data_IF_560763122430
#
_entry.id   IF_560763122430
#
_cell.length_a   1.000
_cell.length_b   1.000
_cell.length_c   1.000
_cell.angle_alpha   90.00
_cell.angle_beta   90.00
_cell.angle_gamma   90.00
#
_symmetry.space_group_name_H-M   'P 1'
#
loop_
_entity.id
_entity.type
_entity.pdbx_description
1 polymer ?
#
# COMPACT_ATOMS: atom_id res chain seq x y z
N UNK A 1 -25.66 -0.46 16.29
CA UNK A 1 -24.91 -1.38 15.30
C UNK A 1 -23.33 -0.62 15.35
N UNK A 2 -22.10 -1.78 15.50
CA UNK A 2 -20.77 -1.44 15.91
C UNK A 2 -20.40 -0.73 14.48
N UNK A 3 -20.08 0.93 14.09
CA UNK A 3 -19.27 1.78 13.45
C UNK A 3 -18.60 0.90 12.19
N UNK A 4 -17.30 -0.31 12.64
CA UNK A 4 -16.50 -0.76 12.08
C UNK A 4 -17.62 -2.20 11.51
N UNK A 5 -18.94 -2.35 11.91
CA UNK A 5 -19.89 -3.52 10.73
C UNK A 5 -20.54 -2.55 10.30
N UNK A 6 -20.89 -1.25 10.21
CA UNK A 6 -21.28 -0.17 9.27
C UNK A 6 -20.69 -0.34 8.15
N UNK A 7 -19.03 0.30 8.45
CA UNK A 7 -17.99 0.12 7.58
C UNK A 7 -17.88 -0.98 6.73
N UNK A 8 -18.09 -1.90 6.87
CA UNK A 8 -17.93 -3.29 6.15
C UNK A 8 -19.14 -3.49 5.20
N UNK A 9 -20.34 -3.32 5.87
CA UNK A 9 -21.61 -3.43 5.41
C UNK A 9 -21.66 -2.47 4.06
N UNK A 10 -21.04 -1.00 4.16
CA UNK A 10 -21.14 -0.39 3.20
C UNK A 10 -19.88 -0.86 2.24
N UNK A 11 -18.76 -0.82 2.83
CA UNK A 11 -17.41 -1.47 1.53
C UNK A 11 -17.73 -3.00 0.85
N UNK A 12 -19.01 -3.65 1.07
CA UNK A 12 -19.41 -4.75 0.87
C UNK A 12 -20.55 -4.23 -0.66
N UNK A 13 -21.43 -3.24 -0.20
CA UNK A 13 -22.21 -3.01 -1.07
C UNK A 13 -21.79 -1.71 -2.23
N UNK A 14 -20.72 -0.56 -2.40
CA UNK A 14 -20.62 0.01 -2.51
C UNK A 14 -19.22 -0.53 -3.74
N UNK A 15 -18.17 -1.28 -2.89
CA UNK A 15 -17.07 -1.74 -3.51
C UNK A 15 -17.00 -2.57 -3.61
N UNK A 16 -17.81 -4.10 -3.51
CA UNK A 16 -17.93 -5.52 -3.42
C UNK A 16 -16.43 -6.18 -2.59
N UNK A 17 -16.83 -5.43 -1.42
CA UNK A 17 -15.50 -6.19 -1.13
C UNK A 17 -15.45 -7.41 -0.52
N UNK A 18 -16.27 -8.27 -0.86
CA UNK A 18 -16.14 -10.20 -0.79
C UNK A 18 -14.90 -10.66 -1.77
N UNK A 19 -15.80 -9.42 -3.28
CA UNK A 19 -15.14 -10.03 -4.07
C UNK A 19 -13.37 -9.63 -4.57
N UNK A 20 -13.08 -8.25 -3.82
CA UNK A 20 -12.19 -7.92 -3.79
C UNK A 20 -11.12 -8.90 -2.78
N UNK A 21 -11.52 -9.26 -1.82
CA UNK A 21 -11.06 -10.33 -1.09
C UNK A 21 -10.45 -11.43 -1.61
N UNK A 22 -11.42 -11.98 -2.23
CA UNK A 22 -11.53 -13.13 -3.35
C UNK A 22 -10.41 -12.93 -3.96
N UNK A 23 -10.59 -11.85 -4.56
CA UNK A 23 -9.28 -12.11 -5.50
C UNK A 23 -7.61 -11.87 -5.10
N UNK A 24 -7.75 -12.09 -4.34
CA UNK A 24 -6.08 -11.97 -3.74
C UNK A 24 -5.66 -13.55 -3.69
N UNK A 25 -4.70 -14.24 -4.47
CA UNK A 25 -4.74 -15.16 -4.60
C UNK A 25 -3.61 -15.74 -3.14
N UNK A 26 -3.78 -16.60 -2.62
CA UNK A 26 -2.60 -17.40 -1.70
C UNK A 26 -1.47 -17.50 -2.20
N UNK A 27 -0.54 -17.08 -1.96
CA UNK A 27 0.98 -17.28 -2.05
C UNK A 27 1.44 -18.51 -1.19
N UNK A 28 1.40 -18.64 -0.45
CA UNK A 28 1.94 -19.69 0.76
C UNK A 28 1.64 -20.80 0.36
N UNK A 29 2.49 -22.02 0.33
CA UNK A 29 2.54 -23.18 1.13
C UNK A 29 1.83 -24.22 1.52
N UNK A 30 0.60 -24.95 1.61
CA UNK A 30 0.25 -26.14 2.98
C UNK A 30 -0.41 -24.99 4.04
N UNK A 31 -1.17 -23.80 3.75
CA UNK A 31 -1.70 -22.52 4.64
C UNK A 31 -2.98 -23.52 5.61
N UNK A 32 -2.26 -23.55 6.85
CA UNK A 32 -3.36 -23.98 7.81
C UNK A 32 -4.46 -22.81 8.16
N UNK A 33 -4.28 -21.91 8.09
CA UNK A 33 -5.30 -20.65 8.09
C UNK A 33 -5.74 -19.93 6.79
N UNK A 34 -7.58 -19.84 6.61
CA UNK A 34 -7.91 -19.42 5.38
C UNK A 34 -7.25 -18.10 5.26
N UNK A 35 -7.36 -17.72 3.56
CA UNK A 35 -6.48 -16.00 3.55
C UNK A 35 -8.01 -14.92 3.40
N UNK A 36 -9.13 -15.58 3.30
CA UNK A 36 -10.10 -14.06 3.25
C UNK A 36 -10.00 -13.69 4.32
N UNK A 37 -10.02 -14.26 5.55
CA UNK A 37 -10.27 -14.03 6.80
C UNK A 37 -9.50 -12.97 6.95
N UNK A 38 -7.81 -13.57 6.76
CA UNK A 38 -6.47 -12.74 7.25
C UNK A 38 -6.36 -11.61 6.34
N UNK A 39 -6.82 -11.40 4.98
CA UNK A 39 -7.13 -9.97 4.44
C UNK A 39 -8.38 -9.05 5.01
N UNK A 40 -8.92 -9.18 5.37
CA UNK A 40 -9.63 -8.72 6.14
C UNK A 40 -9.51 -8.40 7.12
N UNK A 41 -8.83 -8.88 8.26
CA UNK A 41 -8.12 -8.65 9.54
C UNK A 41 -7.06 -7.32 9.02
N UNK A 42 -5.86 -7.51 7.85
CA UNK A 42 -5.43 -6.87 7.82
C UNK A 42 -5.50 -5.81 6.65
N UNK A 43 -6.95 -5.27 6.56
CA UNK A 43 -7.48 -4.40 5.72
C UNK A 43 -7.96 -3.39 6.73
N UNK A 44 -8.47 -4.04 7.70
CA UNK A 44 -9.30 -3.58 9.22
C UNK A 44 -8.39 -2.74 9.84
N UNK A 45 -6.97 -3.89 10.02
CA UNK A 45 -5.99 -3.14 10.69
C UNK A 45 -4.92 -1.87 10.17
N UNK A 46 -5.12 -1.78 8.65
CA UNK A 46 -4.58 -0.29 7.74
C UNK A 46 -5.79 0.69 8.61
N UNK A 47 -7.03 0.46 8.11
CA UNK A 47 -8.16 1.37 7.96
C UNK A 47 -8.14 1.57 9.98
N UNK A 48 -7.88 1.15 10.63
CA UNK A 48 -7.79 1.58 12.19
C UNK A 48 -6.97 2.26 12.74
N UNK A 49 -5.32 1.72 11.66
CA UNK A 49 -4.02 2.79 11.81
C UNK A 49 -3.26 1.73 13.14
N UNK A 50 -3.54 0.11 12.94
CA UNK A 50 -3.06 -0.50 14.23
C UNK A 50 -1.19 -0.67 13.13
N UNK A 51 -0.54 -0.06 14.02
CA UNK A 51 0.75 -0.14 13.64
C UNK A 51 1.73 -1.22 13.59
N UNK A 52 1.29 -2.26 13.89
CA UNK A 52 1.94 -3.59 13.81
C UNK A 52 1.28 -5.05 13.63
N UNK A 53 2.14 -5.91 13.30
CA UNK A 53 1.16 -7.65 13.28
C UNK A 53 1.21 -8.19 14.57
N UNK A 54 2.14 -7.40 15.62
CA UNK A 54 2.00 -7.73 16.87
C UNK A 54 0.77 -7.00 17.90
N UNK A 55 0.11 -5.94 16.73
CA UNK A 55 -0.83 -5.32 18.12
C UNK A 55 -1.84 -6.02 17.13
N UNK A 56 -2.03 -6.32 15.85
CA UNK A 56 -3.30 -6.82 15.18
C UNK A 56 -3.30 -8.32 15.86
N UNK A 57 -2.49 -9.03 16.05
CA UNK A 57 -2.55 -10.53 16.44
C UNK A 57 -3.00 -10.62 17.79
N UNK A 58 -2.59 -9.28 18.71
CA UNK A 58 -3.55 -9.52 19.76
C UNK A 58 -5.02 -8.29 20.28
N UNK A 59 -5.22 -7.57 18.76
CA UNK A 59 -6.51 -7.56 18.59
C UNK A 59 -7.30 -8.70 18.09
N UNK A 60 -6.84 -10.33 17.60
CA UNK A 60 -7.58 -11.51 17.26
C UNK A 60 -7.69 -12.08 18.51
N UNK A 61 -6.45 -11.83 19.85
CA UNK A 61 -6.57 -12.52 21.14
C UNK A 61 -7.20 -12.29 21.91
N UNK A 62 -7.62 -11.02 21.74
CA UNK A 62 -8.49 -10.36 22.92
C UNK A 62 -9.53 -10.07 22.76
N UNK A 63 -9.97 -9.93 21.34
CA UNK A 63 -11.34 -9.05 21.08
C UNK A 63 -12.58 -10.36 20.55
N UNK A 64 -12.78 -11.06 21.03
CA UNK A 64 -13.83 -12.12 20.20
C UNK A 64 -14.45 -11.56 18.95
N UNK A 65 -14.94 -10.42 19.09
CA UNK A 65 -15.91 -9.67 18.10
C UNK A 65 -14.97 -9.44 17.04
N UNK A 66 -14.06 -8.79 16.86
CA UNK A 66 -12.94 -8.64 16.14
C UNK A 66 -12.65 -9.56 15.56
N UNK A 67 -12.28 -11.11 16.05
CA UNK A 67 -11.78 -12.34 15.32
C UNK A 67 -13.18 -12.59 14.43
N UNK A 68 -14.79 -12.63 15.35
CA UNK A 68 -16.01 -12.31 14.21
C UNK A 68 -16.17 -11.30 13.11
N UNK A 69 -15.86 -10.43 13.10
CA UNK A 69 -16.37 -9.15 12.14
C UNK A 69 -14.78 -9.48 10.58
N UNK A 70 -13.83 -10.44 11.09
CA UNK A 70 -12.74 -10.57 10.25
C UNK A 70 -13.31 -12.16 10.04
N UNK A 71 -13.74 -12.78 9.79
CA UNK A 71 -14.51 -14.22 9.58
C UNK A 71 -13.09 -15.37 10.35
N UNK A 72 -12.89 -14.90 11.56
CA UNK A 72 -11.30 -15.64 11.98
C UNK A 72 -12.10 -16.85 13.17
N UNK A 73 -11.74 -18.12 13.17
CA UNK A 73 -12.39 -19.02 14.05
C UNK A 73 -11.02 -18.98 15.23
N UNK A 74 -10.19 -18.40 14.89
CA UNK A 74 -9.45 -18.60 16.38
C UNK A 74 -8.56 -17.16 15.96
N UNK A 75 -7.44 -17.11 17.56
CA UNK A 75 -6.86 -15.95 17.59
C UNK A 75 -5.64 -16.41 16.43
N UNK A 76 -5.07 -15.66 16.13
CA UNK A 76 -3.62 -15.72 14.62
C UNK A 76 -2.86 -15.03 15.25
N UNK A 77 -1.63 -15.98 15.33
CA UNK A 77 -0.29 -15.02 15.58
C UNK A 77 0.33 -13.90 14.66
N UNK A 78 1.23 -12.88 15.02
CA UNK A 78 1.77 -11.91 14.40
C UNK A 78 2.46 -12.59 12.90
N UNK A 79 3.22 -13.51 13.01
CA UNK A 79 4.10 -14.02 12.29
C UNK A 79 3.21 -14.58 10.64
N UNK A 80 1.88 -15.22 11.35
CA UNK A 80 0.73 -15.86 10.05
C UNK A 80 0.59 -14.19 9.08
N UNK A 81 0.61 -12.70 10.24
CA UNK A 81 0.25 -11.87 9.38
C UNK A 81 1.70 -11.38 8.43
N UNK A 82 2.80 -11.43 8.72
CA UNK A 82 3.92 -11.28 8.08
C UNK A 82 4.15 -12.24 6.76
N UNK A 83 3.94 -13.62 7.01
CA UNK A 83 3.98 -14.43 6.54
C UNK A 83 3.32 -14.43 4.83
N UNK A 84 1.80 -13.97 5.25
CA UNK A 84 0.34 -13.46 4.39
C UNK A 84 1.12 -12.30 3.58
N UNK A 85 1.50 -11.32 4.23
CA UNK A 85 2.03 -10.22 3.54
C UNK A 85 3.05 -10.19 2.64
N UNK A 86 3.75 -10.91 3.27
CA UNK A 86 5.18 -11.25 2.06
C UNK A 86 4.72 -12.20 1.16
N UNK A 87 3.97 -13.04 1.44
CA UNK A 87 3.33 -13.83 -0.67
C UNK A 87 2.15 -13.92 -1.00
N UNK A 88 1.73 -12.54 -0.42
CA UNK A 88 0.32 -11.68 -1.53
C UNK A 88 0.90 -11.23 -2.63
N UNK A 89 0.49 -11.50 -3.97
CA UNK A 89 0.90 -11.02 -5.21
C UNK A 89 0.56 -9.50 -5.20
N UNK A 90 1.69 -8.25 -5.70
CA UNK A 90 1.39 -7.03 -5.63
C UNK A 90 0.26 -6.50 -6.82
N UNK A 91 0.30 -7.70 -7.63
CA UNK A 91 -1.19 -7.41 -8.97
C UNK A 91 -2.07 -7.44 -8.77
N UNK A 92 -2.75 -8.51 -7.49
CA UNK A 92 -4.24 -8.79 -7.12
C UNK A 92 -4.55 -7.37 -6.38
N UNK A 93 -3.57 -6.37 -5.23
CA UNK A 93 -3.89 -5.20 -4.90
C UNK A 93 -4.00 -4.61 -5.47
N UNK A 94 -3.10 -3.75 -7.20
CA UNK A 94 -3.01 -2.82 -8.13
C UNK A 94 -4.69 -3.08 -8.77
N UNK A 95 -5.04 -4.37 -8.91
CA UNK A 95 -6.22 -5.05 -9.62
C UNK A 95 -7.30 -4.36 -9.04
N UNK A 96 -7.66 -4.54 -7.49
CA UNK A 96 -8.49 -3.86 -6.46
C UNK A 96 -8.11 -2.75 -6.21
N UNK A 97 -7.04 -2.04 -6.00
CA UNK A 97 -6.89 -0.53 -5.81
C UNK A 97 -7.48 -0.01 -7.41
N UNK A 98 -7.16 -0.31 -8.15
CA UNK A 98 -8.10 0.32 -9.38
C UNK A 98 -9.51 0.24 -10.24
N UNK A 99 -9.86 -1.02 -9.38
CA UNK A 99 -11.04 -1.01 -9.14
C UNK A 99 -11.92 -0.07 -8.30
N UNK A 100 -11.15 0.06 -6.80
CA UNK A 100 -11.76 0.83 -5.94
C UNK A 100 -11.90 2.21 -6.29
N UNK A 101 -10.59 2.87 -7.28
CA UNK A 101 -10.56 4.21 -7.86
C UNK A 101 -11.53 4.11 -8.88
N UNK A 102 -11.98 3.23 -9.96
CA UNK A 102 -12.74 3.51 -10.90
C UNK A 102 -14.66 3.68 -10.39
N UNK A 103 -14.62 2.88 -9.00
CA UNK A 103 -15.78 2.64 -8.60
C UNK A 103 -15.97 4.30 -7.98
N UNK A 104 -15.01 4.97 -7.35
CA UNK A 104 -14.69 6.22 -6.62
C UNK A 104 -15.20 7.56 -7.76
N UNK A 105 -14.39 7.23 -8.66
CA UNK A 105 -14.71 7.92 -10.20
C UNK A 105 -16.01 8.60 -10.67
N UNK A 106 -17.00 6.78 -10.60
CA UNK A 106 -18.04 6.72 -10.94
C UNK A 106 -19.08 7.14 -10.26
N UNK A 107 -18.53 7.11 -9.41
CA UNK A 107 -19.50 7.67 -7.90
C UNK A 107 -19.43 9.21 -8.06
N UNK A 108 -18.67 9.87 -8.58
CA UNK A 108 -18.01 11.37 -8.50
C UNK A 108 -17.53 11.65 -7.06
N UNK A 109 -17.14 11.09 -6.15
CA UNK A 109 -16.33 11.24 -5.21
C UNK A 109 -14.81 11.67 -5.23
N UNK A 110 -14.33 11.19 -6.79
CA UNK A 110 -12.90 12.54 -7.14
C UNK A 110 -13.13 14.11 -7.39
N UNK A 111 -14.20 14.52 -8.11
CA UNK A 111 -14.98 15.88 -8.22
C UNK A 111 -14.02 17.04 -7.43
N UNK A 112 -13.82 16.72 -6.51
CA UNK A 112 -13.04 17.35 -5.26
C UNK A 112 -11.46 16.90 -5.77
N UNK A 113 -10.84 16.63 -6.22
CA UNK A 113 -9.89 16.82 -6.78
C UNK A 113 -9.30 17.15 -7.93
N UNK A 114 -10.42 17.62 -8.86
CA UNK A 114 -10.31 18.61 -10.23
C UNK A 114 -9.81 19.87 -10.12
N UNK A 115 -8.72 19.99 -10.53
CA UNK A 115 -8.20 21.16 -11.17
C UNK A 115 -9.07 21.98 -12.37
N UNK A 116 -9.76 23.08 -12.75
CA UNK A 116 -10.60 23.43 -13.17
C UNK A 116 -11.38 22.24 -14.45
N UNK A 117 -11.78 21.53 -13.77
CA UNK A 117 -12.90 20.46 -14.05
C UNK A 117 -11.66 19.46 -14.99
N UNK A 118 -10.23 19.47 -14.66
CA UNK A 118 -9.22 18.43 -14.93
C UNK A 118 -8.72 17.36 -13.87
N UNK A 119 -8.51 15.82 -13.97
CA UNK A 119 -7.61 15.37 -12.80
C UNK A 119 -6.70 15.37 -13.10
N UNK A 120 -5.91 15.33 -12.32
CA UNK A 120 -4.17 15.36 -12.29
C UNK A 120 -3.62 14.55 -11.49
N UNK A 121 -2.73 13.65 -11.86
CA UNK A 121 -1.74 12.65 -11.60
C UNK A 121 -0.54 13.64 -11.22
N UNK A 122 -0.46 13.25 -9.85
CA UNK A 122 1.03 13.93 -9.21
C UNK A 122 2.08 12.85 -8.77
N UNK A 123 3.24 12.54 -9.39
CA UNK A 123 4.05 11.97 -9.01
C UNK A 123 5.49 12.39 -8.03
N UNK A 124 5.42 11.52 -7.30
CA UNK A 124 6.09 11.90 -6.18
C UNK A 124 7.69 10.68 -5.62
N UNK A 125 8.30 10.84 -5.62
CA UNK A 125 9.44 10.49 -4.95
C UNK A 125 9.76 10.26 -3.54
N UNK A 126 9.50 9.18 -2.51
CA UNK A 126 9.87 9.08 -1.15
C UNK A 126 10.57 7.92 -0.62
N UNK A 127 11.72 8.77 0.29
CA UNK A 127 12.15 7.42 0.53
C UNK A 127 11.87 6.97 2.19
N UNK A 128 11.61 5.57 1.99
CA UNK A 128 10.44 4.94 3.16
C UNK A 128 11.45 4.19 4.41
N UNK A 129 12.60 3.90 3.66
CA UNK A 129 13.47 3.43 4.69
C UNK A 129 14.65 3.31 4.57
N UNK A 130 16.26 3.68 5.56
CA UNK A 130 17.42 3.89 5.68
C UNK A 130 18.02 3.21 7.05
N UNK A 131 18.72 2.56 6.37
CA UNK A 131 20.01 1.62 7.40
C UNK A 131 21.43 1.52 6.87
N UNK A 132 21.87 1.58 8.40
CA UNK A 132 23.38 1.41 8.06
C UNK A 132 23.83 0.06 7.85
N UNK A 133 22.85 -1.18 8.89
CA UNK A 133 23.30 -2.35 8.98
C UNK A 133 22.23 -3.51 8.59
N UNK A 134 21.19 -2.89 8.20
CA UNK A 134 20.24 -3.81 7.33
C UNK A 134 19.67 -3.43 6.19
N UNK A 135 20.13 -4.51 4.92
CA UNK A 135 20.22 -4.85 3.71
C UNK A 135 19.58 -5.73 2.81
N UNK A 136 18.85 -5.26 1.99
CA UNK A 136 18.65 -6.36 0.78
C UNK A 136 19.03 -6.67 -0.81
N UNK A 137 18.85 -7.53 -1.79
CA UNK A 137 19.28 -7.14 -3.02
C UNK A 137 18.51 -6.37 -3.62
N UNK A 138 17.30 -5.58 -3.16
CA UNK A 138 16.75 -4.43 -3.74
C UNK A 138 17.08 -3.17 -3.03
N UNK A 139 17.97 -2.94 -2.09
CA UNK A 139 18.74 -1.86 -1.44
C UNK A 139 19.24 -0.73 -2.88
N UNK A 140 18.78 0.60 -2.62
CA UNK A 140 19.75 1.73 -3.23
C UNK A 140 20.72 1.97 -1.94
N UNK A 141 21.93 2.21 -2.59
CA UNK A 141 23.50 2.78 -1.70
C UNK A 141 23.43 3.94 -1.88
N UNK A 142 24.23 4.83 -0.48
CA UNK A 142 24.69 6.28 -1.40
C UNK A 142 25.79 6.02 0.05
N UNK A 143 26.96 6.97 -0.24
CA UNK A 143 27.80 6.91 0.96
C UNK A 143 27.33 8.23 1.62
N UNK A 144 27.43 8.43 2.68
CA UNK A 144 27.04 9.73 3.48
C UNK A 144 28.13 9.62 4.98
N UNK A 145 28.68 11.06 5.10
CA UNK A 145 29.73 11.04 6.37
C UNK A 145 28.74 11.18 7.81
N UNK A 146 29.01 10.13 8.30
CA UNK A 146 28.77 10.17 10.23
C UNK A 146 29.13 10.48 10.79
N UNK A 147 29.49 10.86 12.11
CA UNK A 147 29.96 11.18 13.23
C UNK A 147 30.47 9.92 13.78
N UNK A 148 31.86 9.49 13.75
CA UNK A 148 32.09 7.96 14.70
C UNK A 148 32.40 8.92 16.29
N UNK A 149 32.44 7.43 17.00
CA UNK A 149 32.44 8.25 18.77
C UNK A 149 33.73 8.86 18.97
N UNK A 150 34.83 9.05 17.86
CA UNK A 150 35.78 9.93 18.26
C UNK A 150 35.62 11.34 18.10
N UNK A 151 34.45 11.52 17.47
CA UNK A 151 34.29 12.73 16.57
C UNK A 151 34.49 12.98 15.60
N UNK A 152 35.13 11.99 15.07
CA UNK A 152 35.78 12.26 13.11
C UNK A 152 34.54 11.67 12.13
N UNK A 153 34.40 12.46 11.72
CA UNK A 153 33.87 12.48 10.19
C UNK A 153 34.30 11.00 9.41
N UNK A 154 33.77 10.34 8.85
CA UNK A 154 33.77 8.76 8.76
C UNK A 154 33.04 8.49 7.66
N UNK A 155 33.02 8.31 6.48
CA UNK A 155 32.12 7.86 4.98
C UNK A 155 31.67 6.24 5.89
N UNK A 156 29.92 6.11 5.44
CA UNK A 156 29.87 5.12 5.54
C UNK A 156 28.65 5.20 4.62
N UNK A 157 28.39 3.45 4.11
CA UNK A 157 27.27 3.05 3.17
C UNK A 157 26.02 3.22 3.79
N UNK A 158 25.19 3.67 3.50
CA UNK A 158 23.72 3.88 3.85
C UNK A 158 22.79 3.19 2.64
N UNK A 159 22.06 2.29 3.22
CA UNK A 159 21.38 1.60 2.06
C UNK A 159 19.57 1.94 2.52
N UNK A 160 19.27 2.44 1.52
CA UNK A 160 18.11 2.43 1.64
C UNK A 160 16.64 2.18 0.48
N UNK A 161 15.07 2.13 0.65
CA UNK A 161 14.44 2.14 -0.44
C UNK A 161 13.72 3.47 -0.55
N UNK A 162 13.51 3.60 -2.25
CA UNK A 162 13.14 4.80 -2.11
C UNK A 162 12.18 4.08 -3.45
N UNK A 163 10.86 5.47 -3.17
CA UNK A 163 9.69 4.28 -4.24
C UNK A 163 8.94 5.68 -4.68
N UNK A 164 8.76 5.61 -5.95
CA UNK A 164 7.84 6.78 -6.94
C UNK A 164 5.88 6.50 -6.54
N UNK A 165 5.68 7.30 -5.87
CA UNK A 165 4.01 7.32 -5.49
C UNK A 165 3.18 7.96 -7.04
N UNK A 166 2.34 7.50 -7.27
CA UNK A 166 0.91 8.13 -8.12
C UNK A 166 -0.42 8.08 -6.93
N UNK A 167 -0.36 9.74 -7.28
CA UNK A 167 -1.68 9.82 -6.58
C UNK A 167 -2.73 11.12 -7.18
N UNK A 168 -3.89 11.06 -7.02
CA UNK A 168 -4.58 12.15 -6.80
C UNK A 168 -4.76 12.70 -5.65
N UNK A 169 -4.65 14.12 -6.02
CA UNK A 169 -4.42 15.20 -4.52
C UNK A 169 -5.51 15.99 -4.78
N UNK A 170 -6.50 16.69 -3.83
CA UNK A 170 -7.56 17.03 -3.69
C UNK A 170 -7.56 17.55 -2.29
N UNK A 171 -8.27 18.76 -1.78
CA UNK A 171 -8.48 19.16 -0.40
C UNK A 171 -8.90 18.78 0.59
N UNK A 172 -10.03 17.69 -0.08
CA UNK A 172 -10.79 16.70 1.22
C UNK A 172 -10.01 15.13 1.25
N UNK A 173 -8.92 14.73 0.24
CA UNK A 173 -8.60 13.65 0.62
C UNK A 173 -7.49 13.24 -0.72
N UNK A 174 -6.52 12.43 -0.70
CA UNK A 174 -5.13 12.12 -0.97
C UNK A 174 -5.59 10.32 -1.27
N UNK A 175 -5.84 10.40 -2.77
CA UNK A 175 -5.82 8.69 -3.18
C UNK A 175 -4.13 8.39 -3.90
N UNK A 176 -3.94 7.99 -3.43
CA UNK A 176 -2.10 6.50 -3.94
C UNK A 176 -3.18 5.74 -4.93
N UNK A 177 -3.06 5.72 -6.17
CA UNK A 177 -2.84 4.80 -7.39
C UNK A 177 -2.27 3.79 -7.44
N UNK A 178 -0.94 3.92 -7.17
CA UNK A 178 -0.27 2.79 -7.16
C UNK A 178 1.10 3.29 -6.67
N UNK A 179 2.28 2.59 -6.54
CA UNK A 179 3.77 2.75 -6.07
C UNK A 179 4.52 1.90 -7.08
N UNK A 180 5.56 2.26 -7.24
CA UNK A 180 6.39 1.30 -7.60
C UNK A 180 8.14 2.01 -7.24
N UNK A 181 8.78 0.75 -7.01
CA UNK A 181 10.46 0.91 -6.51
C UNK A 181 11.23 1.26 -7.18
N UNK A 182 11.90 2.33 -7.01
CA UNK A 182 13.20 2.76 -7.81
C UNK A 182 14.41 1.38 -7.50
N UNK A 183 15.02 1.01 -8.42
CA UNK A 183 15.93 -0.24 -8.55
C UNK A 183 17.49 0.48 -8.39
N UNK A 184 18.00 -0.58 -7.49
CA UNK A 184 19.51 0.20 -7.70
C UNK A 184 20.59 0.50 -8.63
N UNK A 185 20.63 1.83 -8.44
CA UNK A 185 21.63 1.86 -10.18
C UNK A 185 20.94 2.75 -11.34
N UNK A 186 19.03 2.78 -10.74
CA UNK A 186 17.87 3.59 -11.62
C UNK A 186 17.96 4.69 -11.43
N UNK A 187 17.66 5.59 -12.00
CA UNK A 187 16.58 7.05 -11.44
C UNK A 187 15.16 6.79 -11.26
N UNK A 188 14.75 8.33 -10.90
CA UNK A 188 13.18 8.41 -10.25
C UNK A 188 12.42 7.78 -11.80
N UNK A 189 12.81 8.63 -12.94
CA UNK A 189 12.40 8.64 -14.14
C UNK A 189 12.00 7.57 -14.52
N UNK A 190 12.76 6.30 -14.43
CA UNK A 190 12.79 4.92 -14.91
C UNK A 190 11.92 4.59 -14.37
N UNK A 191 11.78 4.64 -13.15
CA UNK A 191 10.58 3.77 -12.23
C UNK A 191 8.88 4.32 -12.56
N UNK A 192 9.34 5.94 -13.10
CA UNK A 192 7.90 6.83 -13.03
C UNK A 192 7.20 6.24 -14.35
N UNK A 193 8.34 6.28 -15.40
CA UNK A 193 7.85 5.79 -16.39
C UNK A 193 7.08 4.03 -16.59
N UNK A 194 8.06 3.24 -15.82
CA UNK A 194 7.20 2.03 -15.50
C UNK A 194 5.91 2.56 -15.02
N UNK A 195 5.98 2.82 -13.69
CA UNK A 195 4.44 3.21 -12.86
C UNK A 195 3.27 3.75 -14.12
N UNK A 196 3.73 4.50 -14.81
CA UNK A 196 2.64 5.57 -15.84
C UNK A 196 2.79 4.70 -17.16
N UNK A 197 3.42 3.33 -17.60
CA UNK A 197 2.41 2.48 -18.45
C UNK A 197 1.76 1.40 -17.29
N UNK A 198 1.53 0.81 -16.18
CA UNK A 198 0.82 0.18 -15.64
C UNK A 198 0.27 0.82 -15.30
N UNK A 199 -0.06 2.45 -15.12
CA UNK A 199 -1.17 3.05 -14.95
C UNK A 199 -2.39 3.03 -16.49
N UNK A 200 -1.60 3.33 -17.34
CA UNK A 200 -2.40 3.46 -18.43
C UNK A 200 -3.15 2.18 -18.46
N UNK A 201 -2.58 0.86 -18.38
CA UNK A 201 -3.10 -0.44 -18.66
C UNK A 201 -4.19 -0.40 -17.25
N UNK A 202 -4.16 -0.35 -16.36
CA UNK A 202 -4.82 -0.79 -15.09
C UNK A 202 -6.27 0.49 -15.19
N UNK A 203 -5.46 1.75 -15.66
CA UNK A 203 -6.72 2.46 -14.86
C UNK A 203 -7.88 3.14 -16.82
N UNK A 204 -6.71 3.15 -17.97
CA UNK A 204 -7.08 3.12 -19.29
C UNK A 204 -6.96 4.59 -19.66
N UNK A 205 -6.61 4.92 -20.57
CA UNK A 205 -6.14 6.39 -21.06
C UNK A 205 -6.88 7.49 -20.50
N UNK A 206 -8.36 7.32 -20.39
CA UNK A 206 -8.78 8.81 -19.79
C UNK A 206 -9.02 8.62 -18.24
N UNK A 207 -8.69 8.12 -17.44
CA UNK A 207 -8.51 7.93 -16.47
C UNK A 207 -8.64 9.50 -15.61
N UNK A 208 -7.10 9.72 -16.14
CA UNK A 208 -6.71 11.35 -15.30
C UNK A 208 -6.51 11.91 -16.73
N UNK A 209 -6.32 14.17 -16.61
CA UNK A 209 -6.38 14.34 -18.14
C UNK A 209 -4.73 14.56 -17.90
N UNK A 210 -3.93 15.31 -17.13
CA UNK A 210 -2.35 15.58 -16.94
C UNK A 210 -1.53 14.51 -15.87
N UNK A 211 -0.50 14.72 -15.99
CA UNK A 211 0.49 14.42 -15.18
C UNK A 211 1.20 15.98 -14.15
N UNK A 212 1.71 15.68 -13.26
CA UNK A 212 2.67 17.09 -12.70
C UNK A 212 3.35 15.60 -11.85
N UNK A 213 4.65 16.80 -11.57
CA UNK A 213 6.04 15.65 -11.50
C UNK A 213 6.71 17.08 -10.93
N UNK A 214 7.41 16.86 -10.11
CA UNK A 214 8.61 17.99 -9.73
C UNK A 214 9.65 17.42 -10.34
N UNK A 215 10.43 18.90 -10.60
CA UNK A 215 11.80 19.06 -11.88
C UNK A 215 12.73 17.74 -11.19
N UNK A 216 13.10 17.25 -12.04
CA UNK A 216 13.73 15.74 -11.80
C UNK A 216 15.51 16.01 -12.35
#
# INVERSE_FOLDING_TARGET
MNRLAQFLQYAGKVFGLKALVERVRDGRSEPKVVLQPLVVCLVLGVVLRIGSYLDLAEQTRSRRRWRHLCGLKAPVQHEIFAYVAERMRPEDWRQNQAQVAKELKRNKALESCKINGLLFLSLDANEHFASFSRTCPCCCQRQVEVLAPDGKKVKATQYYHRYVFAHLGGPKFNLVLDVEPVRPGEDECAAALRLLGRLRRLYGPRFFNGITADAW
#
